data_IF_853168007140
#
_entry.id   IF_853168007140
#
_cell.length_a   1.000
_cell.length_b   1.000
_cell.length_c   1.000
_cell.angle_alpha   90.00
_cell.angle_beta   90.00
_cell.angle_gamma   90.00
#
_symmetry.space_group_name_H-M   'P 1'
#
loop_
_entity.id
_entity.type
_entity.pdbx_description
1 polymer ?
#
# COMPACT_ATOMS: atom_id res chain seq x y z
N UNK A 1 13.22 16.22 -9.46
CA UNK A 1 14.77 15.43 -9.72
C UNK A 1 15.44 15.99 -8.72
N UNK A 2 16.41 15.90 -8.09
CA UNK A 2 17.69 16.57 -7.57
C UNK A 2 18.94 16.68 -7.59
N UNK A 3 19.99 17.89 -7.77
CA UNK A 3 21.35 17.83 -7.89
C UNK A 3 21.96 16.79 -6.34
N UNK A 4 23.37 16.31 -6.84
CA UNK A 4 24.11 15.89 -6.29
C UNK A 4 24.40 16.75 -4.29
N UNK A 5 23.60 18.25 -4.89
CA UNK A 5 23.93 19.47 -3.55
C UNK A 5 22.77 19.75 -3.28
N UNK A 6 21.35 18.73 -3.68
CA UNK A 6 19.98 18.36 -3.32
C UNK A 6 19.06 19.40 -3.76
N UNK A 7 19.74 20.66 -4.28
CA UNK A 7 18.87 21.42 -5.12
C UNK A 7 18.08 20.83 -5.88
N UNK A 8 16.52 21.30 -5.88
CA UNK A 8 15.60 20.75 -7.15
C UNK A 8 16.11 21.26 -8.26
N UNK A 9 16.18 20.25 -9.12
CA UNK A 9 16.62 20.82 -10.89
C UNK A 9 15.50 21.10 -11.44
N UNK A 10 14.52 19.91 -10.73
CA UNK A 10 12.81 19.87 -11.70
C UNK A 10 11.93 19.59 -10.61
N UNK A 11 10.59 20.11 -10.56
CA UNK A 11 9.35 19.04 -9.63
C UNK A 11 8.26 19.03 -10.51
N UNK A 12 7.74 17.84 -10.62
CA UNK A 12 6.70 17.60 -11.11
C UNK A 12 5.42 18.14 -10.62
N UNK A 13 4.73 19.09 -11.35
CA UNK A 13 3.13 19.37 -10.52
C UNK A 13 2.09 18.37 -10.94
N UNK A 14 1.50 18.21 -9.74
CA UNK A 14 0.16 17.39 -10.21
C UNK A 14 -0.40 17.57 -11.42
N UNK A 15 -0.73 16.66 -11.99
CA UNK A 15 -1.65 16.51 -13.28
C UNK A 15 -2.64 15.58 -12.71
N UNK A 16 -4.15 15.78 -12.78
CA UNK A 16 -5.23 15.26 -13.05
C UNK A 16 -5.36 14.24 -14.45
N UNK A 17 -4.85 12.71 -14.39
CA UNK A 17 -4.62 12.31 -16.28
C UNK A 17 -6.07 11.68 -16.45
N UNK A 18 -6.87 11.37 -15.56
CA UNK A 18 -8.20 11.01 -15.39
C UNK A 18 -8.81 10.46 -14.31
N UNK A 19 -10.51 10.81 -14.72
CA UNK A 19 -11.34 10.15 -13.31
C UNK A 19 -11.75 8.75 -13.04
N UNK A 20 -10.95 8.25 -13.03
CA UNK A 20 -11.11 6.60 -12.54
C UNK A 20 -12.42 6.18 -12.42
N UNK A 21 -13.00 6.75 -11.46
CA UNK A 21 -14.37 6.41 -10.45
C UNK A 21 -15.04 7.33 -9.99
N UNK A 22 -16.90 7.32 -10.22
CA UNK A 22 -17.30 8.53 -9.75
C UNK A 22 -16.86 8.71 -7.56
N UNK A 23 -17.42 9.53 -7.20
CA UNK A 23 -17.02 9.92 -5.93
C UNK A 23 -17.40 8.34 -4.82
N UNK A 24 -18.93 8.43 -5.09
CA UNK A 24 -19.58 7.63 -4.26
C UNK A 24 -19.13 5.67 -4.55
N UNK A 25 -18.55 5.94 -5.55
CA UNK A 25 -18.21 4.29 -5.86
C UNK A 25 -16.63 3.98 -5.48
N UNK A 26 -15.53 5.21 -4.65
CA UNK A 26 -14.54 5.37 -4.29
C UNK A 26 -14.47 5.65 -2.90
N UNK A 27 -15.43 6.08 -2.06
CA UNK A 27 -15.73 6.01 -0.72
C UNK A 27 -16.59 4.75 -0.57
N UNK A 28 -17.07 3.75 -1.64
CA UNK A 28 -17.29 2.32 -1.08
C UNK A 28 -16.39 1.22 -1.25
N UNK A 29 -15.23 1.67 -2.32
CA UNK A 29 -14.36 1.10 -2.22
C UNK A 29 -13.07 1.15 -1.04
N UNK A 30 -13.17 2.32 -0.87
CA UNK A 30 -12.34 2.76 0.83
C UNK A 30 -13.00 2.36 2.01
N UNK A 31 -14.59 1.86 1.68
CA UNK A 31 -15.11 0.96 3.12
C UNK A 31 -14.32 -0.03 3.08
N UNK A 32 -14.58 -0.74 1.87
CA UNK A 32 -14.06 -1.68 1.79
C UNK A 32 -13.07 -2.25 2.43
N UNK A 33 -11.50 -1.49 1.63
CA UNK A 33 -10.56 -1.73 2.06
C UNK A 33 -10.00 -1.19 3.78
N UNK A 34 -10.60 -0.40 4.35
CA UNK A 34 -11.25 -0.58 5.98
C UNK A 34 -11.09 -1.64 6.07
N UNK A 35 -12.35 -2.52 5.92
CA UNK A 35 -12.70 -3.42 6.64
C UNK A 35 -11.84 -4.61 6.25
N UNK A 36 -10.83 -4.44 5.13
CA UNK A 36 -10.17 -5.59 5.24
C UNK A 36 -8.84 -5.33 6.49
N UNK A 37 -8.79 -4.33 6.53
CA UNK A 37 -7.70 -4.02 7.70
C UNK A 37 -8.19 -4.40 8.69
N UNK A 38 -9.28 -4.26 9.09
CA UNK A 38 -9.88 -4.24 10.38
C UNK A 38 -9.83 -5.69 11.00
N UNK A 39 -10.43 -6.49 10.09
CA UNK A 39 -10.77 -7.35 9.96
C UNK A 39 -10.47 -9.27 9.15
N UNK A 40 -9.43 -8.47 7.93
CA UNK A 40 -9.57 -9.44 6.89
C UNK A 40 -7.95 -9.72 6.57
N UNK A 41 -7.66 -9.82 5.09
CA UNK A 41 -6.68 -10.31 5.12
C UNK A 41 -5.10 -8.83 5.56
N UNK A 42 -5.75 -7.69 5.40
CA UNK A 42 -4.40 -6.88 5.26
C UNK A 42 -4.28 -6.11 6.91
N UNK A 43 -4.69 -7.57 8.26
CA UNK A 43 -4.83 -6.83 9.67
C UNK A 43 -3.26 -6.22 10.20
N UNK A 44 -1.81 -6.99 9.39
CA UNK A 44 -0.60 -6.40 9.15
C UNK A 44 -0.38 -4.90 9.29
N UNK A 45 -1.67 -4.33 8.33
CA UNK A 45 -1.27 -2.61 8.75
C UNK A 45 -2.04 -1.76 9.67
N UNK A 46 -2.86 -2.63 10.71
CA UNK A 46 -3.37 -1.94 11.47
C UNK A 46 -2.30 -0.75 12.37
N UNK A 47 -2.71 0.31 12.33
CA UNK A 47 -1.96 1.56 13.09
C UNK A 47 -3.13 1.81 13.95
N UNK A 48 -3.00 2.05 15.44
CA UNK A 48 -3.83 2.73 16.44
C UNK A 48 -3.81 3.74 16.53
N UNK A 49 -5.02 4.45 16.55
CA UNK A 49 -5.92 5.66 16.28
C UNK A 49 -6.00 5.81 14.52
N UNK A 50 -5.41 5.06 13.70
CA UNK A 50 -5.50 5.90 12.39
C UNK A 50 -6.64 4.58 11.19
N UNK A 51 -7.43 5.08 10.93
CA UNK A 51 -8.02 4.24 9.34
C UNK A 51 -6.97 4.01 8.90
N UNK A 52 -6.65 3.05 8.54
CA UNK A 52 -6.27 2.61 7.32
C UNK A 52 -6.69 1.36 6.19
N UNK A 53 -6.98 1.90 5.31
CA UNK A 53 -7.34 1.48 4.27
C UNK A 53 -6.40 0.44 2.89
N UNK A 54 -6.48 -0.54 2.93
CA UNK A 54 -6.05 -1.51 2.21
C UNK A 54 -6.25 -2.38 1.08
N UNK A 55 -5.27 -3.20 0.37
CA UNK A 55 -5.76 -4.27 -0.10
C UNK A 55 -4.48 -5.09 -0.38
N UNK A 56 -4.56 -6.56 -0.09
CA UNK A 56 -3.61 -7.11 -0.47
C UNK A 56 -3.19 -7.88 -1.27
N UNK A 57 -2.43 -8.58 -2.76
CA UNK A 57 -2.35 -9.20 -3.56
C UNK A 57 -1.41 -10.57 -3.20
N UNK A 58 -1.23 -11.53 -3.94
CA UNK A 58 -0.61 -12.97 -3.96
C UNK A 58 -0.48 -12.41 -5.91
N UNK A 59 0.90 -12.82 -6.55
CA UNK A 59 1.04 -12.67 -8.01
C UNK A 59 1.44 -13.90 -8.44
N UNK A 60 1.13 -14.66 -8.92
CA UNK A 60 1.91 -16.01 -9.36
C UNK A 60 2.54 -15.48 -10.39
N UNK A 61 3.76 -16.14 -10.10
CA UNK A 61 5.13 -16.06 -11.10
C UNK A 61 5.29 -17.56 -12.01
N UNK A 62 5.94 -17.65 -12.64
CA UNK A 62 6.28 -19.09 -13.06
C UNK A 62 6.75 -20.23 -12.58
N UNK A 63 6.55 -21.43 -12.37
CA UNK A 63 6.55 -22.63 -11.44
C UNK A 63 7.96 -22.22 -11.25
N UNK A 64 9.05 -21.98 -11.46
CA UNK A 64 10.44 -22.01 -10.75
C UNK A 64 10.91 -20.51 -10.09
N UNK A 65 10.03 -19.78 -10.00
CA UNK A 65 9.60 -18.14 -9.36
C UNK A 65 8.91 -18.69 -7.95
N UNK A 66 9.21 -18.14 -7.12
CA UNK A 66 8.31 -17.34 -6.17
C UNK A 66 6.92 -16.30 -6.59
N UNK A 67 5.96 -16.23 -5.94
CA UNK A 67 4.98 -15.50 -6.34
C UNK A 67 5.33 -14.43 -5.48
N UNK A 68 4.68 -13.28 -5.89
CA UNK A 68 4.98 -11.35 -6.00
C UNK A 68 4.33 -11.38 -4.78
N UNK A 69 4.45 -10.85 -3.62
CA UNK A 69 3.26 -10.28 -2.58
C UNK A 69 3.21 -8.72 -2.70
N UNK A 70 2.08 -8.50 -3.06
CA UNK A 70 1.79 -7.03 -3.08
C UNK A 70 1.01 -6.79 -1.92
N UNK A 71 0.86 -5.66 -1.92
CA UNK A 71 0.01 -4.54 -0.65
C UNK A 71 -0.12 -3.40 -1.25
N UNK A 72 -1.08 -2.46 -1.05
CA UNK A 72 -1.33 -1.09 -1.76
C UNK A 72 -1.91 -0.95 -0.19
N UNK A 73 -2.00 0.56 0.22
CA UNK A 73 -2.91 1.05 1.08
C UNK A 73 -2.17 2.08 1.41
N UNK A 74 -3.70 3.51 2.03
CA UNK A 74 -4.16 4.55 2.13
C UNK A 74 -3.99 4.85 3.46
N UNK A 75 -3.48 6.08 3.62
CA UNK A 75 -3.82 6.47 5.41
C UNK A 75 -4.25 8.14 5.84
N UNK A 76 -4.54 9.07 6.46
CA UNK A 76 -5.88 8.33 7.04
C UNK A 76 -6.94 8.05 6.03
N UNK A 77 -7.66 6.84 6.16
CA UNK A 77 -8.65 6.44 5.19
C UNK A 77 -9.83 7.58 4.97
N UNK A 78 -10.31 8.34 5.23
CA UNK A 78 -11.23 9.59 5.53
C UNK A 78 -10.73 10.74 4.61
N UNK A 79 -9.27 11.20 5.01
CA UNK A 79 -8.68 12.34 4.52
C UNK A 79 -7.18 11.71 4.17
N UNK A 80 -7.14 10.92 3.25
CA UNK A 80 -5.60 10.33 2.67
C UNK A 80 -4.43 11.34 2.58
N UNK A 81 -3.55 11.24 3.46
CA UNK A 81 -2.11 11.69 3.45
C UNK A 81 -1.10 11.04 2.66
N UNK A 82 -1.44 9.63 2.30
CA UNK A 82 -0.25 9.01 2.19
C UNK A 82 -1.29 8.01 1.39
N UNK A 83 -0.57 7.44 -0.01
CA UNK A 83 -0.70 6.19 -0.40
C UNK A 83 0.50 5.42 -0.65
N UNK A 84 0.42 4.08 -0.58
CA UNK A 84 2.01 3.53 -0.60
C UNK A 84 1.65 2.25 -1.34
N UNK A 85 2.07 1.97 -2.35
CA UNK A 85 2.12 -0.06 -2.51
C UNK A 85 4.05 -0.26 -2.63
N UNK A 86 3.59 -1.80 -2.57
CA UNK A 86 4.68 -2.56 -1.18
C UNK A 86 5.04 -3.90 -2.63
N UNK A 87 5.68 -4.16 -3.18
CA UNK A 87 5.71 -5.29 -4.03
C UNK A 87 7.10 -6.21 -3.12
N UNK A 88 7.26 -7.19 -2.86
CA UNK A 88 7.60 -8.46 -2.71
C UNK A 88 8.50 -9.20 -3.48
N UNK A 89 9.11 -9.12 -4.21
CA UNK A 89 9.46 -9.90 -5.50
C UNK A 89 10.31 -11.39 -4.90
N UNK A 90 10.65 -11.47 -4.40
CA UNK A 90 11.47 -12.62 -3.84
C UNK A 90 11.66 -12.97 -2.16
N UNK A 91 11.48 -13.95 -1.50
CA UNK A 91 11.44 -14.11 -0.04
C UNK A 91 12.22 -15.58 0.36
N UNK A 92 13.07 -15.52 1.62
CA UNK A 92 13.57 -17.03 1.44
C UNK A 92 12.22 -17.90 3.05
N UNK A 93 10.82 -17.01 2.50
CA UNK A 93 9.58 -18.03 2.95
C UNK A 93 9.27 -19.16 1.87
N UNK A 94 8.61 -19.84 2.25
CA UNK A 94 8.49 -20.81 1.82
C UNK A 94 7.23 -20.65 0.90
N UNK A 95 6.92 -21.03 -0.80
CA UNK A 95 5.73 -20.97 -1.56
C UNK A 95 4.71 -20.67 -1.27
N UNK A 96 3.91 -21.61 0.21
CA UNK A 96 2.74 -21.33 0.73
C UNK A 96 2.51 -20.45 1.55
N UNK A 97 3.04 -19.86 1.89
CA UNK A 97 3.39 -19.05 3.00
C UNK A 97 3.53 -17.11 2.54
N UNK A 98 3.89 -17.34 1.38
CA UNK A 98 4.08 -16.19 0.62
C UNK A 98 2.88 -15.40 0.64
N UNK A 99 2.37 -14.19 0.80
CA UNK A 99 1.44 -13.50 1.03
C UNK A 99 1.55 -11.98 0.89
N UNK A 100 0.78 -11.41 0.71
CA UNK A 100 1.17 -9.49 0.11
C UNK A 100 0.64 -9.15 1.97
N UNK A 101 -0.42 -9.55 2.55
CA UNK A 101 -0.45 -9.63 4.05
C UNK A 101 0.42 -9.28 4.85
N UNK A 102 1.34 -10.50 4.60
CA UNK A 102 1.97 -11.20 5.73
C UNK A 102 3.66 -10.51 5.51
N UNK A 103 3.95 -10.35 4.24
CA UNK A 103 5.46 -10.27 3.72
C UNK A 103 5.47 -8.21 3.83
N UNK A 104 4.54 -8.22 2.41
CA UNK A 104 4.62 -6.35 2.38
C UNK A 104 3.75 -5.73 3.03
N UNK A 105 2.72 -6.25 4.03
CA UNK A 105 1.98 -5.67 4.74
C UNK A 105 2.79 -4.82 6.34
N UNK A 106 3.59 -5.27 6.29
CA UNK A 106 4.19 -4.62 7.62
C UNK A 106 5.33 -3.23 7.19
N UNK A 107 5.62 -3.99 5.94
CA UNK A 107 6.39 -2.50 5.16
C UNK A 107 6.20 -1.21 4.87
N UNK A 108 4.69 -1.53 4.94
CA UNK A 108 3.75 -0.55 4.22
C UNK A 108 3.28 -0.01 5.44
N UNK A 109 3.00 -0.55 6.64
CA UNK A 109 2.53 0.04 7.45
C UNK A 109 3.67 0.83 8.67
N UNK A 110 5.21 0.44 8.37
CA UNK A 110 6.22 1.67 8.86
C UNK A 110 6.39 2.48 7.99
N UNK A 111 6.57 2.59 6.57
CA UNK A 111 5.85 3.93 5.88
C UNK A 111 4.71 4.63 5.80
N UNK A 112 3.89 4.15 6.13
CA UNK A 112 2.48 5.08 6.67
C UNK A 112 2.95 5.75 8.27
N UNK A 113 3.66 5.14 9.08
CA UNK A 113 3.92 5.45 10.49
C UNK A 113 4.50 6.49 10.29
N UNK A 114 5.94 6.32 9.77
CA UNK A 114 6.96 7.65 9.07
C UNK A 114 6.26 8.85 8.68
N UNK A 115 5.74 8.60 7.80
CA UNK A 115 4.81 9.34 6.94
C UNK A 115 3.93 10.55 7.80
N UNK A 116 3.35 9.60 8.50
CA UNK A 116 1.97 10.45 9.41
C UNK A 116 2.96 11.05 10.82
N UNK A 117 3.65 10.43 11.15
CA UNK A 117 4.80 11.15 11.99
C UNK A 117 4.40 10.18 13.75
N UNK A 118 4.02 9.10 13.35
CA UNK A 118 3.26 8.28 14.07
C UNK A 118 3.79 6.90 14.72
#
# INVERSE_FOLDING_TARGET
MRSPSLRVIESLEPEELSEAMTSDNAATLRDMMVATVESGTATSAQIPGVDVGAKTGTAQSTADRPPYAWFVALAPADDPKVAVAVVVESSDTARNEIAGGRLAGPIARSVIEAVLGE
#
